data_IF_405173550644
#
_entry.id   IF_405173550644
#
_cell.length_a   1.000
_cell.length_b   1.000
_cell.length_c   1.000
_cell.angle_alpha   90.00
_cell.angle_beta   90.00
_cell.angle_gamma   90.00
#
_symmetry.space_group_name_H-M   'P 1'
#
loop_
_entity.id
_entity.type
_entity.pdbx_description
1 polymer ?
#
# COMPACT_ATOMS: atom_id res chain seq x y z
N UNK A 1 -36.93 21.90 -9.93
CA UNK A 1 -37.41 22.54 -8.28
C UNK A 1 -36.41 23.18 -7.58
N UNK A 2 -36.40 23.95 -6.46
CA UNK A 2 -35.41 24.87 -6.14
C UNK A 2 -34.41 23.84 -5.30
N UNK A 3 -33.55 24.53 -5.05
CA UNK A 3 -32.51 22.80 -4.58
C UNK A 3 -32.49 23.00 -3.15
N UNK A 4 -32.95 24.09 -2.64
CA UNK A 4 -33.78 24.50 -0.89
C UNK A 4 -34.81 23.78 -0.85
N UNK A 5 -35.37 22.88 -1.31
CA UNK A 5 -36.51 22.47 -0.83
C UNK A 5 -35.87 20.84 -0.51
N UNK A 6 -35.02 20.51 -1.10
CA UNK A 6 -34.23 19.12 -0.81
C UNK A 6 -33.63 18.99 0.57
N UNK A 7 -32.61 20.62 0.44
CA UNK A 7 -32.04 20.21 2.01
C UNK A 7 -32.61 20.29 3.22
N UNK A 8 -33.85 21.48 3.20
CA UNK A 8 -34.74 21.40 4.60
C UNK A 8 -35.24 20.27 4.44
N UNK A 9 -35.99 19.12 3.76
CA UNK A 9 -36.75 17.90 3.97
C UNK A 9 -35.46 16.50 4.78
N UNK A 10 -34.42 17.19 4.41
CA UNK A 10 -33.89 15.74 5.06
C UNK A 10 -33.56 15.71 6.50
N UNK A 11 -33.57 17.03 7.14
CA UNK A 11 -34.03 16.94 8.21
C UNK A 11 -35.20 16.58 8.70
N UNK A 12 -36.30 16.50 8.50
CA UNK A 12 -37.38 16.03 8.76
C UNK A 12 -37.49 14.49 9.30
N UNK A 13 -36.71 13.71 8.83
CA UNK A 13 -36.59 12.17 9.27
C UNK A 13 -35.00 12.00 9.26
N UNK A 14 -35.01 12.20 10.86
CA UNK A 14 -33.44 12.25 10.98
C UNK A 14 -33.26 10.67 11.18
N UNK A 15 -33.90 9.75 11.83
CA UNK A 15 -33.37 8.77 11.78
C UNK A 15 -33.18 7.68 10.44
N UNK A 16 -33.92 7.30 9.40
CA UNK A 16 -33.53 6.52 8.09
C UNK A 16 -32.47 7.33 7.68
N UNK A 17 -32.50 8.83 7.43
CA UNK A 17 -31.63 9.64 6.86
C UNK A 17 -30.01 9.71 7.77
N UNK A 18 -30.19 9.29 8.79
CA UNK A 18 -28.39 9.17 9.18
C UNK A 18 -28.44 7.34 9.23
N UNK A 19 -28.84 6.87 9.32
CA UNK A 19 -28.55 5.08 9.49
C UNK A 19 -28.17 4.88 7.68
N UNK A 20 -28.66 5.38 6.81
CA UNK A 20 -28.14 5.53 5.33
C UNK A 20 -26.58 6.24 5.14
N UNK A 21 -26.74 7.71 5.73
CA UNK A 21 -24.84 8.52 5.72
C UNK A 21 -24.15 7.31 6.63
N UNK A 22 -24.76 7.13 7.61
CA UNK A 22 -23.65 6.31 8.16
C UNK A 22 -23.13 4.70 7.43
N UNK A 23 -24.09 4.16 6.95
CA UNK A 23 -23.93 3.21 5.78
C UNK A 23 -23.07 3.43 5.30
N UNK A 24 -23.35 4.88 4.25
CA UNK A 24 -22.30 4.91 3.13
C UNK A 24 -21.10 5.43 3.55
N UNK A 25 -21.03 6.54 4.63
CA UNK A 25 -19.85 6.41 5.42
C UNK A 25 -18.91 5.30 5.96
N UNK A 26 -19.33 4.54 6.08
CA UNK A 26 -18.36 2.85 6.00
C UNK A 26 -17.74 2.52 4.81
N UNK A 27 -18.51 2.46 4.16
CA UNK A 27 -18.33 1.55 2.82
C UNK A 27 -17.11 2.60 2.00
N UNK A 28 -17.80 4.26 2.09
CA UNK A 28 -16.81 5.20 2.26
C UNK A 28 -15.18 4.88 2.72
N UNK A 29 -15.31 4.94 3.96
CA UNK A 29 -13.90 4.87 4.87
C UNK A 29 -13.61 3.74 4.32
N UNK A 30 -14.16 2.26 4.45
CA UNK A 30 -13.34 1.17 3.77
C UNK A 30 -12.82 1.14 2.10
N UNK A 31 -13.78 2.12 1.32
CA UNK A 31 -13.30 2.17 -0.05
C UNK A 31 -12.13 2.75 -0.15
N UNK A 32 -12.04 4.23 0.82
CA UNK A 32 -11.24 4.88 0.68
C UNK A 32 -9.78 4.26 1.16
N UNK A 33 -9.70 3.48 1.96
CA UNK A 33 -8.19 2.69 2.41
C UNK A 33 -8.17 1.59 1.59
N UNK A 34 -8.57 1.32 1.00
CA UNK A 34 -8.29 0.39 -0.03
C UNK A 34 -7.91 1.12 -1.18
N UNK A 35 -7.99 1.82 -1.74
CA UNK A 35 -7.52 3.56 -2.88
C UNK A 35 -6.19 3.28 -2.60
N UNK A 36 -6.42 4.17 -0.75
CA UNK A 36 -5.04 4.19 -0.38
C UNK A 36 -4.12 3.03 -0.01
N UNK A 37 -4.01 2.01 0.19
CA UNK A 37 -3.16 1.06 0.60
C UNK A 37 -2.74 1.02 -1.20
N UNK A 38 -3.74 0.54 -2.35
CA UNK A 38 -3.23 0.51 -3.72
C UNK A 38 -2.39 1.15 -4.01
N UNK A 39 -2.24 2.27 -4.12
CA UNK A 39 -1.75 3.76 -4.47
C UNK A 39 0.12 3.55 -3.65
N UNK A 40 -0.13 3.56 -2.06
CA UNK A 40 0.76 3.36 -1.25
C UNK A 40 1.48 2.03 -1.85
N UNK A 41 1.14 0.58 -2.47
CA UNK A 41 1.37 -0.56 -2.83
C UNK A 41 2.47 -0.28 -4.28
N UNK A 42 1.54 0.60 -5.14
CA UNK A 42 1.93 0.81 -6.70
C UNK A 42 3.07 1.97 -6.74
N UNK A 43 3.25 2.91 -5.69
CA UNK A 43 4.30 3.88 -5.37
C UNK A 43 5.54 3.00 -4.80
N UNK A 44 5.12 2.33 -4.06
CA UNK A 44 6.41 1.49 -3.46
C UNK A 44 7.11 0.59 -4.13
N UNK A 45 6.31 -0.38 -5.34
CA UNK A 45 7.25 -0.81 -6.33
C UNK A 45 7.52 -0.34 -7.63
N UNK A 46 7.16 1.11 -7.97
CA UNK A 46 7.52 1.64 -8.54
C UNK A 46 9.05 2.33 -8.88
N UNK A 47 9.22 2.35 -7.00
CA UNK A 47 10.75 2.88 -7.23
C UNK A 47 11.62 1.60 -6.74
N UNK A 48 11.27 0.57 -6.93
CA UNK A 48 11.86 -0.76 -6.95
C UNK A 48 11.70 -1.21 -8.40
N UNK A 49 11.70 -0.95 -9.50
CA UNK A 49 11.71 -1.28 -10.75
C UNK A 49 12.69 -1.32 -11.67
N UNK A 50 13.52 -1.55 -11.03
CA UNK A 50 14.79 -1.63 -12.10
C UNK A 50 15.38 -3.10 -12.74
N UNK A 51 14.78 -2.88 -14.30
CA UNK A 51 15.11 -3.63 -15.17
C UNK A 51 16.56 -4.22 -15.27
N UNK A 52 17.57 -3.42 -15.00
CA UNK A 52 19.14 -3.83 -15.52
C UNK A 52 19.81 -4.24 -13.78
N UNK A 53 19.16 -4.11 -12.82
CA UNK A 53 19.62 -4.70 -11.25
C UNK A 53 19.05 -6.17 -11.59
N UNK A 54 20.32 -7.28 -11.33
CA UNK A 54 19.75 -8.61 -11.12
C UNK A 54 19.69 -8.63 -9.99
N UNK A 55 18.61 -9.01 -8.71
CA UNK A 55 18.72 -10.06 -7.73
C UNK A 55 19.06 -11.63 -7.90
N UNK A 56 20.07 -12.14 -7.59
CA UNK A 56 20.65 -13.60 -7.57
C UNK A 56 20.45 -14.25 -6.42
N UNK A 57 19.56 -15.34 -6.58
CA UNK A 57 19.35 -16.25 -5.20
C UNK A 57 19.93 -17.20 -5.47
N UNK A 58 20.20 -18.46 -4.52
CA UNK A 58 20.05 -19.65 -4.41
C UNK A 58 18.79 -20.18 -5.04
N UNK A 59 18.94 -21.28 -6.08
CA UNK A 59 18.08 -21.96 -6.86
C UNK A 59 16.87 -22.39 -6.03
N UNK A 60 15.54 -22.96 -6.34
CA UNK A 60 14.33 -23.10 -5.35
C UNK A 60 13.95 -21.92 -4.33
N UNK A 61 14.63 -20.64 -4.42
CA UNK A 61 14.48 -19.66 -3.17
C UNK A 61 13.17 -18.47 -3.55
N UNK A 62 12.64 -18.20 -3.50
CA UNK A 62 11.28 -17.14 -3.77
C UNK A 62 11.26 -15.89 -2.94
N UNK A 63 12.64 -15.89 -1.61
CA UNK A 63 13.00 -14.44 -1.13
C UNK A 63 14.55 -14.47 -1.36
N UNK A 64 15.02 -13.26 -1.16
CA UNK A 64 16.72 -13.17 -0.10
C UNK A 64 16.17 -13.75 1.20
N UNK A 65 14.81 -13.86 2.12
CA UNK A 65 14.84 -14.23 3.37
C UNK A 65 15.13 -15.92 3.53
N UNK A 66 14.68 -16.40 2.02
CA UNK A 66 14.86 -18.09 2.23
C UNK A 66 15.82 -18.47 1.03
N UNK A 67 16.49 -17.78 0.96
CA UNK A 67 17.95 -18.09 0.27
C UNK A 67 19.18 -18.25 0.74
N UNK A 68 20.56 -19.03 0.59
CA UNK A 68 21.30 -19.64 1.06
C UNK A 68 21.93 -19.48 0.11
N UNK A 69 22.85 -18.93 -0.20
CA UNK A 69 24.53 -18.78 -1.77
C UNK A 69 25.82 -19.05 -0.75
N UNK A 70 26.02 -20.25 -0.63
CA UNK A 70 27.55 -20.32 -0.41
C UNK A 70 28.96 -19.37 -1.36
N UNK A 71 29.60 -19.59 -0.26
CA UNK A 71 31.05 -17.96 -0.62
C UNK A 71 31.54 -18.99 -2.23
N UNK A 72 31.83 -19.85 -2.29
CA UNK A 72 31.99 -20.83 -3.44
C UNK A 72 31.00 -20.20 -4.61
N UNK A 73 29.75 -20.59 -4.19
CA UNK A 73 28.77 -20.60 -5.55
C UNK A 73 29.01 -18.90 -5.84
N UNK A 74 28.83 -17.83 -4.65
CA UNK A 74 29.30 -16.44 -5.05
C UNK A 74 30.80 -16.07 -6.21
N UNK A 75 31.61 -16.96 -5.74
CA UNK A 75 32.87 -17.09 -6.75
C UNK A 75 32.37 -16.78 -7.84
N UNK A 76 31.91 -18.14 -8.37
CA UNK A 76 31.43 -18.30 -9.77
C UNK A 76 30.49 -17.39 -10.15
N UNK A 77 30.11 -16.63 -9.53
CA UNK A 77 29.50 -15.13 -10.33
C UNK A 77 30.43 -13.95 -10.81
N UNK A 78 31.90 -14.22 -10.50
CA UNK A 78 33.47 -14.05 -11.24
C UNK A 78 33.01 -14.13 -12.82
N UNK A 79 32.62 -14.46 -13.31
CA UNK A 79 32.51 -15.47 -14.66
C UNK A 79 31.82 -14.77 -15.55
N UNK A 80 30.60 -13.43 -14.61
CA UNK A 80 30.10 -12.49 -15.74
C UNK A 80 30.19 -10.83 -15.24
N UNK A 81 31.70 -10.54 -14.96
CA UNK A 81 32.57 -9.44 -14.63
C UNK A 81 32.34 -9.04 -15.96
N UNK A 82 32.74 -9.65 -16.72
CA UNK A 82 32.90 -8.66 -18.15
C UNK A 82 31.51 -7.62 -18.84
N UNK A 83 29.76 -8.35 -17.82
CA UNK A 83 28.52 -7.92 -17.99
C UNK A 83 27.94 -6.79 -17.15
N UNK A 84 29.16 -7.06 -15.78
CA UNK A 84 28.98 -6.02 -14.98
C UNK A 84 29.18 -4.82 -15.20
N UNK A 85 28.40 -3.53 -14.47
CA UNK A 85 28.55 -2.54 -14.40
C UNK A 85 29.92 -2.29 -13.09
N UNK A 86 30.66 -1.21 -14.03
CA UNK A 86 31.94 -0.77 -12.81
C UNK A 86 31.25 0.54 -12.33
N UNK A 87 31.56 0.83 -11.17
CA UNK A 87 31.66 2.06 -10.43
C UNK A 87 32.57 2.80 -10.93
N UNK A 88 32.27 4.37 -11.26
CA UNK A 88 33.02 5.03 -11.87
C UNK A 88 34.14 5.39 -10.85
N UNK A 89 34.03 5.44 -9.57
CA UNK A 89 34.70 5.96 -8.23
C UNK A 89 35.77 5.03 -8.11
N UNK A 90 35.58 3.81 -7.81
CA UNK A 90 36.31 2.55 -7.09
C UNK A 90 36.94 1.78 -7.88
N UNK A 91 36.32 1.67 -9.62
CA UNK A 91 36.19 0.83 -10.39
C UNK A 91 36.10 -0.26 -10.06
N UNK A 92 35.44 -0.97 -9.07
CA UNK A 92 34.73 -2.33 -8.85
C UNK A 92 33.65 -2.39 -9.79
N UNK A 93 33.51 -3.76 -9.47
CA UNK A 93 32.23 -4.24 -10.54
C UNK A 93 31.16 -3.94 -9.78
N UNK A 94 30.00 -3.79 -9.85
CA UNK A 94 28.80 -3.19 -9.81
C UNK A 94 28.07 -4.92 -8.86
N UNK A 95 28.64 -5.62 -7.88
CA UNK A 95 28.27 -6.84 -7.31
C UNK A 95 28.54 -6.81 -5.90
N UNK A 96 27.29 -6.74 -5.45
CA UNK A 96 26.80 -6.58 -3.80
C UNK A 96 26.66 -7.89 -3.23
N UNK A 97 27.30 -8.76 -2.74
CA UNK A 97 26.99 -9.57 -1.43
C UNK A 97 26.27 -9.30 -0.63
N UNK A 98 24.64 -9.44 -0.25
CA UNK A 98 24.09 -9.28 0.96
C UNK A 98 23.28 -10.48 1.56
N UNK A 99 23.11 -9.81 3.06
CA UNK A 99 22.70 -10.72 4.14
C UNK A 99 21.62 -10.27 4.53
N UNK A 100 20.19 -11.05 4.60
CA UNK A 100 19.16 -10.83 5.36
C UNK A 100 18.53 -11.64 6.61
N UNK A 101 18.84 -10.68 7.61
CA UNK A 101 18.27 -11.35 8.62
C UNK A 101 16.89 -11.06 9.26
N UNK A 102 15.94 -11.15 10.39
CA UNK A 102 14.89 -10.82 10.86
C UNK A 102 14.88 -10.71 12.61
N UNK A 103 14.80 -8.80 13.43
CA UNK A 103 15.03 -9.17 14.43
C UNK A 103 13.57 -8.62 14.52
N UNK A 104 13.48 -9.01 16.01
CA UNK A 104 11.81 -8.23 16.13
C UNK A 104 11.53 -6.70 17.48
N UNK A 105 11.29 -5.92 16.61
CA UNK A 105 11.27 -4.21 17.43
C UNK A 105 10.39 -4.10 17.77
N UNK A 106 10.22 -3.39 18.81
CA UNK A 106 8.75 -3.02 19.52
C UNK A 106 8.37 -1.79 19.03
N UNK A 107 6.98 -1.67 18.30
CA UNK A 107 6.61 -1.10 17.30
C UNK A 107 6.41 0.59 18.45
N UNK A 108 6.22 1.61 17.64
CA UNK A 108 6.35 3.11 18.28
C UNK A 108 4.79 3.20 18.58
N UNK A 109 4.06 3.01 17.47
CA UNK A 109 2.13 3.35 17.63
C UNK A 109 1.60 2.92 18.91
N UNK A 110 2.19 1.40 19.06
CA UNK A 110 1.54 0.77 20.10
C UNK A 110 2.38 0.75 21.55
N UNK A 111 3.23 1.94 21.61
CA UNK A 111 3.78 2.60 23.06
C UNK A 111 4.90 1.57 23.20
N UNK A 112 5.21 0.83 22.15
CA UNK A 112 6.63 -0.86 22.18
C UNK A 112 5.68 -2.12 23.33
N UNK A 113 4.28 -1.98 23.34
CA UNK A 113 3.48 -2.87 23.63
C UNK A 113 3.76 -4.49 23.01
N UNK A 114 3.88 -3.84 21.67
CA UNK A 114 3.41 -4.97 20.08
C UNK A 114 5.43 -5.36 19.47
N UNK A 115 5.61 -6.19 18.92
CA UNK A 115 6.79 -6.17 18.17
C UNK A 115 6.17 -6.40 16.91
N UNK A 116 7.42 -5.94 15.66
CA UNK A 116 7.62 -6.32 14.37
C UNK A 116 8.75 -6.88 14.42
N UNK A 117 8.76 -8.03 13.57
CA UNK A 117 9.79 -8.27 12.17
C UNK A 117 10.35 -7.07 11.60
N UNK A 118 11.61 -6.26 12.10
CA UNK A 118 12.36 -5.61 11.08
C UNK A 118 13.75 -6.27 9.98
N UNK A 119 14.01 -6.18 8.95
CA UNK A 119 14.57 -6.57 8.12
C UNK A 119 16.20 -5.92 8.40
N UNK A 120 17.28 -6.69 9.03
CA UNK A 120 18.79 -6.16 8.92
C UNK A 120 19.23 -6.89 7.64
N UNK A 121 19.94 -5.82 7.00
CA UNK A 121 20.60 -6.37 5.95
C UNK A 121 21.89 -5.95 5.99
N UNK A 122 22.95 -7.23 5.87
CA UNK A 122 24.33 -7.11 5.89
C UNK A 122 24.97 -6.70 4.04
N UNK A 123 25.44 -5.67 4.01
CA UNK A 123 26.09 -4.75 3.02
C UNK A 123 27.47 -4.57 2.77
N UNK A 124 27.96 -4.93 1.70
CA UNK A 124 29.30 -3.87 1.59
C UNK A 124 29.02 -2.51 1.35
N UNK A 125 30.48 -1.76 0.74
CA UNK A 125 30.39 -0.35 0.14
C UNK A 125 29.68 -0.31 -1.03
N UNK A 126 29.77 -1.29 -1.68
CA UNK A 126 29.16 -1.74 -3.16
C UNK A 126 27.63 -1.70 -3.27
N UNK A 127 27.01 -2.04 -2.15
CA UNK A 127 25.69 -2.47 -2.04
C UNK A 127 24.75 -0.68 -2.10
N UNK A 128 25.61 0.50 -1.84
CA UNK A 128 25.29 1.92 -2.41
C UNK A 128 25.07 2.67 -3.65
N UNK A 129 26.09 1.36 -4.27
CA UNK A 129 26.35 1.82 -6.01
C UNK A 129 25.58 0.75 -6.68
N UNK A 130 24.85 -0.44 -6.54
CA UNK A 130 24.15 -1.11 -6.96
C UNK A 130 22.49 -0.76 -6.82
N UNK A 131 22.63 -0.15 -5.61
CA UNK A 131 21.42 0.28 -5.15
C UNK A 131 21.13 1.58 -4.93
N UNK A 132 21.14 2.10 -6.24
CA UNK A 132 20.70 3.49 -6.64
C UNK A 132 19.93 4.26 -6.34
N UNK A 133 18.74 4.06 -5.29
CA UNK A 133 17.94 4.45 -4.89
C UNK A 133 18.42 5.01 -3.55
N UNK A 134 19.42 4.87 -2.79
CA UNK A 134 19.58 4.58 -1.27
C UNK A 134 20.86 5.88 -1.24
N UNK A 135 20.15 6.89 -0.49
CA UNK A 135 20.94 7.70 -0.20
C UNK A 135 21.26 8.08 1.46
N UNK A 136 21.83 8.78 2.01
CA UNK A 136 22.27 9.16 3.79
C UNK A 136 21.47 10.40 3.47
N UNK A 137 20.39 10.38 4.57
CA UNK A 137 19.70 11.62 4.81
C UNK A 137 20.16 12.04 5.90
N UNK A 138 20.78 11.55 6.69
CA UNK A 138 20.98 12.28 8.09
C UNK A 138 22.41 11.48 8.77
N UNK A 139 23.29 11.35 9.22
CA UNK A 139 24.66 11.47 10.12
C UNK A 139 25.00 11.05 8.66
N UNK A 140 25.51 9.79 8.87
CA UNK A 140 26.70 9.58 8.06
C UNK A 140 26.65 7.93 7.69
N UNK A 141 27.34 7.28 6.53
CA UNK A 141 27.58 5.18 6.46
C UNK A 141 28.21 5.00 7.95
N UNK A 142 27.91 3.78 8.07
CA UNK A 142 28.57 2.57 8.56
C UNK A 142 29.49 2.70 8.07
N UNK A 143 30.96 2.41 8.85
CA UNK A 143 32.23 1.91 8.94
C UNK A 143 32.03 0.26 8.55
N UNK A 144 32.86 -0.26 7.49
CA UNK A 144 33.21 -2.01 7.77
C UNK A 144 34.00 -2.37 8.76
N UNK A 145 33.82 -3.52 9.37
CA UNK A 145 34.03 -3.90 10.37
C UNK A 145 34.05 -3.19 11.69
N UNK A 146 32.91 -2.04 11.83
CA UNK A 146 32.98 -1.44 13.29
C UNK A 146 31.21 -2.66 13.22
N UNK A 147 30.54 -2.09 14.64
CA UNK A 147 29.57 -2.08 15.59
C UNK A 147 28.90 -1.18 15.13
N UNK A 148 28.47 -0.80 13.52
CA UNK A 148 27.58 0.42 13.50
C UNK A 148 26.66 -0.11 12.60
N UNK A 149 25.36 0.75 12.44
CA UNK A 149 24.23 0.56 11.88
C UNK A 149 24.15 2.14 10.52
N UNK A 150 23.16 1.93 10.16
CA UNK A 150 22.20 2.88 9.15
C UNK A 150 20.78 2.10 9.41
N UNK A 151 19.65 3.57 9.50
CA UNK A 151 18.21 3.04 9.75
C UNK A 151 17.51 3.83 8.24
N UNK A 152 16.86 2.95 7.75
CA UNK A 152 15.73 3.17 6.70
C UNK A 152 14.96 4.13 7.47
N UNK A 153 14.47 5.71 6.92
CA UNK A 153 13.58 6.59 7.62
C UNK A 153 12.26 5.98 7.91
N UNK A 154 11.98 5.13 7.32
CA UNK A 154 10.40 4.37 7.41
C UNK A 154 10.65 3.66 8.48
N UNK A 155 12.03 2.50 9.05
CA UNK A 155 11.82 2.11 10.13
C UNK A 155 12.25 2.71 11.31
N UNK A 156 13.06 3.71 11.02
CA UNK A 156 13.29 4.81 12.34
C UNK A 156 12.07 5.53 12.66
N UNK A 157 10.83 5.74 12.07
CA UNK A 157 9.12 6.26 12.50
C UNK A 157 8.35 5.06 12.77
N UNK A 158 8.47 4.10 12.15
CA UNK A 158 7.80 2.87 13.16
C UNK A 158 8.43 2.43 14.19
N UNK A 159 9.82 1.97 14.62
CA UNK A 159 9.86 1.25 15.35
C UNK A 159 10.99 2.16 16.54
N UNK A 160 11.13 1.79 17.66
CA UNK A 160 11.65 2.41 19.05
C UNK A 160 13.35 1.98 18.96
N UNK A 161 14.16 2.84 19.66
CA UNK A 161 15.15 2.53 19.46
C UNK A 161 16.07 2.70 18.21
N UNK A 162 15.52 3.18 17.10
CA UNK A 162 16.13 3.83 16.05
C UNK A 162 16.85 5.21 15.58
N UNK A 163 16.61 5.93 16.67
CA UNK A 163 17.26 7.21 16.81
C UNK A 163 19.02 7.17 15.85
N UNK A 164 19.58 8.24 15.68
CA UNK A 164 20.88 8.40 15.64
C UNK A 164 21.82 8.40 16.85
N UNK A 165 22.58 7.78 17.27
CA UNK A 165 22.80 7.94 18.84
C UNK A 165 22.71 6.43 19.56
N UNK A 166 21.33 5.91 19.25
CA UNK A 166 20.61 4.51 19.99
C UNK A 166 21.65 2.97 19.59
N UNK A 167 21.54 2.78 20.68
CA UNK A 167 21.83 1.63 20.38
C UNK A 167 20.88 0.23 20.19
N UNK A 168 21.21 -0.63 19.41
CA UNK A 168 20.27 -1.65 18.89
C UNK A 168 21.17 -3.09 19.27
N UNK A 169 20.36 -3.93 19.75
CA UNK A 169 20.77 -5.45 20.03
C UNK A 169 20.69 -6.35 19.06
N UNK A 170 21.17 -6.66 18.49
CA UNK A 170 21.98 -7.81 16.92
C UNK A 170 22.24 -8.68 17.40
N UNK A 171 22.60 -9.58 16.49
CA UNK A 171 23.02 -11.26 16.21
C UNK A 171 21.70 -12.36 17.19
N UNK A 172 22.89 -13.42 16.76
CA UNK A 172 22.13 -14.62 17.23
C UNK A 172 21.08 -14.56 18.65
N UNK A 173 21.88 -13.74 19.67
CA UNK A 173 21.55 -14.33 20.82
C UNK A 173 21.38 -12.71 21.17
N UNK A 174 21.14 -12.13 20.65
CA UNK A 174 20.72 -10.56 20.63
C UNK A 174 21.79 -9.39 21.50
N UNK A 175 23.10 -10.57 21.65
CA UNK A 175 24.25 -10.30 22.33
C UNK A 175 24.85 -8.94 22.30
N UNK A 176 24.74 -8.44 21.20
CA UNK A 176 26.12 -7.34 20.19
C UNK A 176 25.34 -6.19 20.15
N UNK A 177 25.83 -4.68 20.49
CA UNK A 177 25.66 -3.58 20.71
C UNK A 177 25.97 -3.02 19.96
N UNK A 178 25.00 -2.65 18.33
CA UNK A 178 24.92 -1.56 17.19
C UNK A 178 24.87 -0.19 17.69
N UNK A 179 25.77 0.60 17.12
CA UNK A 179 25.22 1.99 17.00
C UNK A 179 24.63 2.56 15.90
N UNK A 180 23.31 3.25 16.47
CA UNK A 180 22.86 3.68 14.63
C UNK A 180 24.00 5.25 14.52
N UNK A 181 23.96 5.53 13.51
CA UNK A 181 24.89 6.38 13.28
C UNK A 181 24.12 7.19 11.97
N UNK A 182 23.51 6.92 11.42
CA UNK A 182 22.89 7.21 10.40
C UNK A 182 21.05 6.95 9.89
N UNK A 183 20.96 7.72 9.26
CA UNK A 183 19.39 7.54 8.57
C UNK A 183 19.53 7.70 6.90
N UNK A 184 19.19 6.50 6.07
CA UNK A 184 19.31 6.36 4.70
C UNK A 184 17.55 6.58 4.25
N UNK A 185 17.50 7.43 2.83
CA UNK A 185 16.12 7.21 2.29
C UNK A 185 16.08 5.93 1.15
N UNK A 186 15.32 5.45 0.92
CA UNK A 186 14.91 4.56 -0.47
C UNK A 186 14.08 5.33 -1.04
N UNK A 187 13.53 6.39 -1.22
CA UNK A 187 12.45 7.22 -2.19
C UNK A 187 11.20 6.62 -2.02
N UNK A 188 10.78 6.12 -0.52
CA UNK A 188 9.72 5.04 -0.58
C UNK A 188 9.72 3.87 -0.94
N UNK A 189 11.16 3.62 -1.52
CA UNK A 189 10.86 2.12 -1.62
C UNK A 189 10.65 0.79 -0.79
N UNK A 190 10.61 -0.61 -1.11
CA UNK A 190 10.64 -1.54 0.37
C UNK A 190 12.08 -1.41 0.96
N UNK A 191 13.34 -0.92 0.76
CA UNK A 191 13.98 -1.07 1.68
C UNK A 191 14.36 0.33 2.39
N UNK A 192 13.00 1.18 2.62
CA UNK A 192 13.31 2.13 3.56
C UNK A 192 12.97 1.58 4.59
N UNK A 193 12.45 0.53 4.77
CA UNK A 193 11.75 -0.28 6.25
C UNK A 193 12.91 -1.15 7.05
N UNK A 194 14.17 -0.82 6.10
CA UNK A 194 15.12 -1.60 6.87
C UNK A 194 16.51 -1.15 7.64
N UNK A 195 17.09 -1.95 8.12
CA UNK A 195 18.35 -1.66 8.96
C UNK A 195 20.13 -2.39 7.80
N UNK A 196 20.46 -1.07 8.02
CA UNK A 196 21.76 -1.83 6.91
C UNK A 196 22.71 -1.42 8.22
N UNK A 197 23.93 -2.73 7.87
CA UNK A 197 25.32 -2.69 8.35
C UNK A 197 26.17 -3.44 7.98
N UNK A 198 27.39 -3.68 7.96
CA UNK A 198 28.81 -3.78 8.23
C UNK A 198 28.30 -6.02 7.23
N UNK A 199 28.73 -5.86 6.68
CA UNK A 199 28.34 -7.52 6.02
C UNK A 199 29.27 -8.80 6.96
N UNK A 200 30.37 -8.44 7.07
CA UNK A 200 30.88 -9.38 7.80
C UNK A 200 30.90 -9.08 9.13
N UNK A 201 30.54 -8.22 9.83
CA UNK A 201 30.29 -7.82 11.06
C UNK A 201 28.74 -8.31 11.06
N UNK A 202 28.18 -8.23 10.57
CA UNK A 202 26.40 -8.89 11.00
C UNK A 202 26.71 -10.74 10.56
N UNK A 203 27.29 -11.24 9.40
CA UNK A 203 27.50 -12.51 9.00
C UNK A 203 28.12 -12.74 10.83
N UNK A 204 29.15 -12.38 10.99
CA UNK A 204 29.56 -13.11 12.36
C UNK A 204 28.58 -13.02 13.46
N UNK A 205 28.00 -11.76 14.03
CA UNK A 205 26.90 -11.83 14.98
C UNK A 205 26.36 -12.74 14.48
N UNK A 206 25.32 -13.32 13.35
CA UNK A 206 24.16 -14.21 13.35
C UNK A 206 24.99 -15.30 12.92
N UNK A 207 26.04 -16.08 13.17
CA UNK A 207 26.79 -17.17 12.77
C UNK A 207 26.53 -17.49 11.48
N UNK A 208 26.42 -16.64 10.43
CA UNK A 208 26.00 -17.35 9.38
C UNK A 208 27.59 -17.02 8.19
N UNK A 209 27.50 -18.26 7.63
CA UNK A 209 28.19 -18.73 6.37
C UNK A 209 27.52 -18.44 5.45
N UNK A 210 26.87 -18.06 4.81
CA UNK A 210 26.21 -18.01 3.37
C UNK A 210 25.56 -16.38 3.23
N UNK A 211 25.42 -16.27 2.00
CA UNK A 211 24.85 -14.59 1.49
C UNK A 211 23.16 -15.05 1.52
N UNK A 212 23.14 -13.95 2.03
CA UNK A 212 20.87 -14.38 1.46
C UNK A 212 20.58 -14.20 -0.44
N UNK A 213 21.55 -13.14 -0.43
CA UNK A 213 21.29 -12.82 -2.17
C UNK A 213 22.62 -11.97 -2.65
N UNK A 214 22.59 -11.75 -4.29
CA UNK A 214 23.62 -11.38 -4.11
C UNK A 214 23.14 -9.95 -4.96
N UNK A 215 22.91 -8.87 -5.32
CA UNK A 215 23.04 -7.45 -5.79
C UNK A 215 23.83 -7.39 -7.51
N UNK A 216 23.38 -7.81 -8.10
CA UNK A 216 24.02 -7.23 -9.79
C UNK A 216 23.90 -6.79 -10.70
N UNK A 217 24.51 -5.63 -11.09
CA UNK A 217 24.03 -4.56 -12.07
C UNK A 217 24.78 -4.98 -13.32
N UNK A 218 23.90 -4.80 -14.27
CA UNK A 218 24.67 -4.83 -15.62
C UNK A 218 25.25 -3.90 -16.70
N UNK A 219 25.43 -3.57 -17.23
CA UNK A 219 25.88 -2.59 -18.64
C UNK A 219 24.49 -2.47 -18.98
N UNK A 220 24.46 -1.24 -19.76
CA UNK A 220 23.50 -0.52 -20.58
C UNK A 220 23.45 -1.77 -21.99
N UNK A 221 24.29 -2.26 -22.55
CA UNK A 221 25.04 -3.30 -23.87
C UNK A 221 24.62 -4.57 -23.76
N UNK A 222 23.92 -5.17 -22.63
CA UNK A 222 23.90 -6.45 -22.57
C UNK A 222 22.12 -6.87 -21.76
N UNK A 223 21.73 -7.73 -22.63
CA UNK A 223 20.42 -8.10 -22.21
C UNK A 223 20.60 -8.98 -20.86
N UNK A 224 19.58 -8.40 -19.87
CA UNK A 224 19.29 -8.87 -18.87
C UNK A 224 18.76 -10.55 -19.16
N UNK A 225 18.44 -10.79 -19.73
CA UNK A 225 17.90 -12.22 -20.29
C UNK A 225 18.87 -13.19 -20.98
N UNK A 226 19.60 -12.77 -21.23
CA UNK A 226 20.63 -13.59 -21.43
C UNK A 226 21.76 -14.02 -20.10
N UNK A 227 21.90 -13.24 -19.46
CA UNK A 227 22.87 -12.97 -17.95
C UNK A 227 22.04 -14.02 -17.43
N UNK A 228 20.48 -13.69 -17.14
CA UNK A 228 19.72 -14.43 -16.19
C UNK A 228 20.10 -16.39 -16.66
N UNK A 229 19.98 -16.48 -18.12
CA UNK A 229 19.85 -18.16 -18.47
C UNK A 229 21.40 -18.45 -18.38
N UNK A 230 22.42 -17.95 -18.40
CA UNK A 230 23.65 -18.05 -17.79
C UNK A 230 24.07 -17.98 -16.18
N UNK A 231 23.05 -17.60 -15.63
CA UNK A 231 23.50 -18.01 -13.92
C UNK A 231 22.55 -19.15 -13.79
N UNK A 232 21.33 -19.36 -14.56
CA UNK A 232 20.35 -20.45 -14.02
C UNK A 232 20.94 -21.33 -14.70
N UNK A 233 22.22 -21.40 -16.02
CA UNK A 233 22.37 -22.91 -16.41
C UNK A 233 23.55 -23.93 -15.38
N UNK A 234 24.51 -24.59 -15.49
CA UNK A 234 24.35 -25.82 -14.87
C UNK A 234 26.23 -25.32 -14.50
N UNK A 235 26.85 -24.01 -14.97
CA UNK A 235 27.66 -23.28 -14.59
C UNK A 235 27.58 -22.78 -13.05
N UNK A 236 26.90 -22.26 -13.22
CA UNK A 236 26.00 -21.84 -11.61
C UNK A 236 25.23 -21.83 -10.44
N UNK A 237 24.02 -22.79 -11.72
CA UNK A 237 23.45 -23.36 -10.13
C UNK A 237 22.37 -22.39 -9.28
N UNK A 238 22.32 -21.17 -9.75
CA UNK A 238 21.70 -19.94 -9.23
C UNK A 238 20.37 -19.43 -9.79
N UNK A 239 19.63 -19.13 -9.27
CA UNK A 239 18.71 -18.44 -9.98
C UNK A 239 18.72 -16.77 -9.98
N UNK A 240 18.10 -16.35 -11.10
CA UNK A 240 18.19 -14.58 -10.88
C UNK A 240 17.36 -13.96 -11.44
N UNK A 241 16.74 -13.36 -11.37
CA UNK A 241 15.78 -11.72 -12.03
C UNK A 241 15.84 -10.66 -12.18
N UNK A 242 15.46 -9.63 -12.51
CA UNK A 242 15.58 -8.20 -12.42
C UNK A 242 14.92 -8.16 -11.07
N UNK A 243 15.12 -6.99 -10.74
CA UNK A 243 14.59 -6.38 -9.16
C UNK A 243 13.00 -6.17 -9.37
N UNK A 244 12.96 -5.47 -10.78
CA UNK A 244 11.38 -5.46 -11.37
C UNK A 244 10.71 -6.62 -11.00
N UNK A 245 11.01 -7.85 -11.20
CA UNK A 245 10.36 -9.18 -11.69
C UNK A 245 10.59 -9.24 -10.05
N UNK A 246 11.23 -9.33 -8.83
CA UNK A 246 11.71 -9.58 -8.04
C UNK A 246 10.05 -8.72 -6.86
N UNK A 247 10.21 -7.57 -7.18
CA UNK A 247 9.24 -7.07 -6.02
C UNK A 247 7.89 -7.19 -6.69
N UNK A 248 7.74 -7.68 -8.23
CA UNK A 248 5.90 -7.79 -8.74
C UNK A 248 5.70 -9.17 -7.78
N UNK A 249 6.56 -9.85 -7.79
CA UNK A 249 6.34 -11.32 -7.53
C UNK A 249 5.84 -11.44 -5.98
N UNK A 250 6.83 -10.81 -5.07
CA UNK A 250 6.78 -10.21 -3.78
C UNK A 250 5.15 -10.05 -3.77
N UNK A 251 4.45 -8.58 -4.34
CA UNK A 251 3.75 -7.97 -4.69
C UNK A 251 2.58 -8.84 -4.69
N UNK A 252 2.52 -9.96 -5.21
CA UNK A 252 1.87 -10.87 -5.76
C UNK A 252 0.45 -11.32 -4.73
N UNK A 253 0.96 -11.73 -3.39
CA UNK A 253 0.44 -11.84 -2.49
C UNK A 253 -0.63 -10.76 -1.89
N UNK A 254 0.07 -9.51 -1.85
CA UNK A 254 -1.01 -8.36 -1.38
C UNK A 254 -1.82 -8.28 -2.68
N UNK A 255 -1.17 -8.57 -3.48
CA UNK A 255 -2.13 -8.15 -4.64
C UNK A 255 -3.49 -8.59 -4.93
N UNK A 256 -3.70 -10.42 -4.46
CA UNK A 256 -4.25 -11.13 -4.48
C UNK A 256 -5.46 -10.88 -3.20
N UNK A 257 -4.93 -10.57 -2.17
CA UNK A 257 -5.85 -9.85 -0.87
C UNK A 257 -6.36 -8.26 -1.41
N UNK A 258 -5.65 -7.70 -1.66
CA UNK A 258 -6.19 -6.59 -2.43
C UNK A 258 -7.51 -6.71 -3.47
N UNK A 259 -7.17 -7.61 -3.86
CA UNK A 259 -8.50 -8.35 -5.09
C UNK A 259 -9.62 -8.82 -3.95
N UNK A 260 -9.43 -9.35 -3.35
CA UNK A 260 -10.52 -10.21 -2.37
C UNK A 260 -10.83 -9.02 -1.32
N UNK A 261 -10.58 -8.06 -1.06
CA UNK A 261 -11.06 -6.64 -0.15
C UNK A 261 -11.91 -5.92 -1.24
N UNK A 262 -11.58 -5.67 -3.07
CA UNK A 262 -12.05 -5.11 -3.82
C UNK A 262 -13.51 -5.68 -3.90
N UNK A 263 -13.66 -6.84 -4.19
CA UNK A 263 -14.64 -7.79 -4.18
C UNK A 263 -15.73 -7.64 -3.25
N UNK A 264 -15.34 -7.59 -1.58
CA UNK A 264 -15.72 -7.20 -0.82
C UNK A 264 -16.66 -5.80 -0.89
N UNK A 265 -15.92 -4.99 -1.21
CA UNK A 265 -16.03 -3.55 -1.15
C UNK A 265 -16.96 -3.44 -2.67
N UNK A 266 -17.00 -4.11 -3.16
CA UNK A 266 -18.26 -4.53 -4.08
C UNK A 266 -19.02 -4.54 -3.94
N UNK A 267 -19.33 -5.46 -2.94
CA UNK A 267 -20.70 -6.55 -2.01
C UNK A 267 -21.51 -5.18 -1.17
N UNK A 268 -20.35 -4.30 -0.47
CA UNK A 268 -20.65 -3.40 0.56
C UNK A 268 -21.31 -2.15 -0.24
N UNK A 269 -20.72 -1.92 -1.72
CA UNK A 269 -21.60 -0.76 -2.73
C UNK A 269 -22.88 -1.35 -2.64
N UNK A 270 -23.41 -2.31 -3.31
CA UNK A 270 -24.68 -3.33 -3.76
C UNK A 270 -25.18 -2.94 -2.58
N UNK A 271 -25.15 -3.34 -1.30
CA UNK A 271 -25.36 -3.12 -0.02
C UNK A 271 -26.24 -1.90 0.16
N UNK A 272 -25.47 -0.87 0.21
CA UNK A 272 -25.34 1.13 -0.17
C UNK A 272 -26.50 1.46 -0.78
N UNK A 273 -26.23 0.96 -2.00
CA UNK A 273 -27.29 1.02 -3.26
C UNK A 273 -28.39 0.68 -2.70
N UNK A 274 -28.81 -0.62 -2.08
CA UNK A 274 -29.65 -0.70 -1.91
C UNK A 274 -30.67 -0.35 -0.63
N UNK A 275 -29.49 0.02 0.63
CA UNK A 275 -29.70 1.04 1.52
C UNK A 275 -30.55 2.62 1.07
N UNK A 276 -30.15 3.06 0.01
CA UNK A 276 -30.30 4.38 -0.42
C UNK A 276 -31.42 4.14 -1.05
N UNK A 277 -31.31 3.09 -1.97
CA UNK A 277 -33.11 2.81 -2.51
C UNK A 277 -34.01 2.64 -1.45
N UNK A 278 -33.94 2.00 -0.34
CA UNK A 278 -35.07 2.13 0.71
C UNK A 278 -35.58 3.15 1.45
N UNK A 279 -34.06 4.16 1.53
CA UNK A 279 -34.40 5.39 1.95
C UNK A 279 -35.19 6.49 0.83
N UNK A 280 -35.15 6.36 -0.66
CA UNK A 280 -35.64 6.75 -1.78
C UNK A 280 -37.10 6.10 -1.77
N UNK A 281 -37.25 5.16 -1.48
CA UNK A 281 -38.89 4.61 -1.29
C UNK A 281 -39.47 5.51 -0.11
N UNK A 282 -38.68 5.11 0.81
CA UNK A 282 -39.62 5.64 2.32
C UNK A 282 -40.01 7.24 1.79
N UNK A 283 -38.92 7.90 1.41
CA UNK A 283 -38.96 9.58 0.85
C UNK A 283 -40.37 9.65 -0.09
N UNK A 284 -40.04 8.84 -1.41
CA UNK A 284 -40.96 8.96 -2.52
C UNK A 284 -42.50 8.35 -2.18
N UNK A 285 -42.55 7.58 -0.82
CA UNK A 285 -44.24 7.37 -0.37
C UNK A 285 -44.42 8.36 0.55
N UNK A 286 -43.95 8.96 1.22
CA UNK A 286 -44.23 10.24 2.07
C UNK A 286 -44.69 11.31 1.21
N UNK A 287 -43.78 11.59 0.08
CA UNK A 287 -44.12 12.52 -1.05
C UNK A 287 -45.28 12.55 -1.93
N UNK A 288 -45.79 11.61 -2.38
CA UNK A 288 -46.69 11.05 -3.27
C UNK A 288 -47.86 12.30 -3.62
N UNK A 289 -48.28 12.84 -2.30
CA UNK A 289 -48.86 13.73 -2.48
C UNK A 289 -48.39 15.31 -3.36
N UNK A 290 -47.49 15.57 -2.96
CA UNK A 290 -46.57 16.64 -3.00
C UNK A 290 -46.34 16.61 -4.67
N UNK A 291 -45.77 15.37 -5.22
CA UNK A 291 -45.35 14.79 -6.63
C UNK A 291 -46.57 14.78 -7.31
N UNK A 292 -47.84 14.42 -6.51
CA UNK A 292 -49.11 14.65 -7.56
C UNK A 292 -49.63 15.90 -8.12
N UNK A 293 -49.34 16.88 -6.90
CA UNK A 293 -49.47 17.95 -6.80
C UNK A 293 -48.92 19.12 -7.80
N UNK A 294 -47.19 18.80 -7.97
CA UNK A 294 -46.43 19.56 -9.03
C UNK A 294 -46.47 18.78 -10.42
N UNK A 295 -46.96 17.52 -10.65
CA UNK A 295 -47.07 17.26 -11.68
C UNK A 295 -48.73 17.94 -12.60
N UNK A 296 -49.40 18.59 -11.76
CA UNK A 296 -50.94 19.34 -11.56
C UNK A 296 -50.46 20.09 -12.29
N UNK A 297 -49.46 21.19 -12.01
CA UNK A 297 -48.73 22.74 -12.41
C UNK A 297 -47.62 22.92 -13.22
N UNK A 298 -47.91 21.57 -14.22
CA UNK A 298 -46.90 20.96 -15.16
C UNK A 298 -45.72 20.31 -15.20
N UNK A 299 -44.71 20.33 -13.89
CA UNK A 299 -43.69 19.21 -13.66
C UNK A 299 -43.57 18.30 -14.66
N UNK A 300 -42.54 17.83 -15.12
CA UNK A 300 -42.73 16.56 -16.15
C UNK A 300 -41.77 15.01 -15.13
N UNK A 301 -42.48 14.47 -15.74
CA UNK A 301 -41.58 13.13 -14.94
C UNK A 301 -40.12 13.06 -14.44
N UNK A 302 -39.66 13.78 -15.55
CA UNK A 302 -37.95 13.65 -15.82
C UNK A 302 -37.61 15.11 -14.99
N UNK A 303 -38.23 16.06 -14.70
CA UNK A 303 -37.83 17.02 -13.60
C UNK A 303 -38.07 16.24 -11.79
N UNK A 304 -39.15 15.80 -11.94
CA UNK A 304 -39.02 14.68 -10.48
C UNK A 304 -38.18 13.74 -9.93
N UNK A 305 -37.95 13.20 -11.18
CA UNK A 305 -36.54 11.91 -11.29
C UNK A 305 -35.47 12.74 -10.59
N UNK A 306 -35.07 13.31 -11.29
CA UNK A 306 -34.25 14.50 -11.83
C UNK A 306 -33.55 14.99 -10.02
N UNK A 307 -35.00 15.31 -9.51
CA UNK A 307 -34.79 16.01 -7.90
C UNK A 307 -34.51 14.97 -7.17
N UNK A 308 -34.79 13.59 -7.43
CA UNK A 308 -34.54 12.43 -6.42
C UNK A 308 -32.96 11.66 -6.80
N UNK A 309 -32.40 12.36 -7.95
CA UNK A 309 -31.33 11.61 -7.95
C UNK A 309 -30.42 12.35 -7.42
N UNK A 310 -30.94 14.27 -7.44
CA UNK A 310 -29.83 15.33 -6.80
C UNK A 310 -30.11 15.08 -5.72
N UNK A 311 -31.22 14.57 -4.98
CA UNK A 311 -31.34 14.48 -3.58
C UNK A 311 -30.79 13.23 -2.81
N UNK A 312 -30.44 12.52 -4.12
CA UNK A 312 -29.80 11.23 -3.47
C UNK A 312 -27.77 10.83 -3.86
N UNK A 313 -27.93 11.83 -4.62
CA UNK A 313 -26.13 12.56 -4.58
C UNK A 313 -26.09 13.61 -3.56
N UNK A 314 -26.48 14.28 -3.09
CA UNK A 314 -26.36 15.10 -1.79
C UNK A 314 -26.60 13.98 -0.78
N UNK A 315 -26.98 13.10 -0.57
CA UNK A 315 -26.84 12.46 0.77
C UNK A 315 -25.10 11.45 0.81
N UNK A 316 -25.19 10.62 -0.84
CA UNK A 316 -23.77 10.42 -1.11
C UNK A 316 -22.81 11.10 -0.91
N UNK A 317 -22.47 12.65 -0.98
CA UNK A 317 -21.76 13.13 -0.92
C UNK A 317 -21.28 13.29 0.31
N UNK A 318 -22.48 13.48 1.50
CA UNK A 318 -22.65 13.88 2.96
C UNK A 318 -21.72 12.65 3.55
N UNK A 319 -22.49 11.18 3.05
CA UNK A 319 -22.05 9.81 4.25
C UNK A 319 -20.36 9.74 3.08
N UNK A 320 -20.28 10.47 2.01
CA UNK A 320 -19.06 9.90 1.09
C UNK A 320 -17.55 11.39 1.96
N UNK A 321 -18.19 12.14 1.95
CA UNK A 321 -17.36 13.15 2.87
C UNK A 321 -17.17 12.77 4.52
N UNK A 322 -17.98 12.18 5.38
CA UNK A 322 -18.11 11.38 6.29
C UNK A 322 -16.95 10.24 6.05
N UNK A 323 -17.16 9.47 5.13
CA UNK A 323 -16.27 8.17 5.01
C UNK A 323 -14.97 8.56 5.10
N UNK A 324 -14.87 9.28 3.98
CA UNK A 324 -13.11 10.16 3.69
C UNK A 324 -12.79 10.62 5.29
N UNK A 325 -13.22 11.51 6.01
CA UNK A 325 -13.05 12.20 7.25
C UNK A 325 -12.87 10.81 8.33
N UNK A 326 -13.58 10.00 8.29
CA UNK A 326 -13.11 8.79 8.70
C UNK A 326 -12.31 7.87 8.75
N UNK A 327 -11.97 8.04 7.21
CA UNK A 327 -10.70 7.15 6.91
C UNK A 327 -9.69 7.87 7.36
N UNK A 328 -9.21 9.31 7.46
CA UNK A 328 -8.20 10.26 7.56
C UNK A 328 -7.89 10.43 9.25
N UNK A 329 -9.01 10.31 10.02
CA UNK A 329 -9.02 10.07 11.71
C UNK A 329 -8.59 8.76 12.06
N UNK A 330 -9.39 7.74 11.28
CA UNK A 330 -8.47 6.28 11.48
C UNK A 330 -6.87 6.19 10.98
N UNK A 331 -6.50 6.70 10.24
CA UNK A 331 -5.33 6.29 9.56
C UNK A 331 -4.57 7.20 10.44
N UNK A 332 -4.62 8.40 10.84
CA UNK A 332 -3.91 9.43 12.10
C UNK A 332 -3.88 8.54 13.50
N UNK A 333 -5.01 8.36 13.93
CA UNK A 333 -4.89 7.34 15.05
C UNK A 333 -3.85 5.98 14.81
N UNK A 334 -4.37 5.20 13.88
CA UNK A 334 -3.67 4.16 13.93
C UNK A 334 -2.18 4.30 13.17
N UNK A 335 -2.33 5.40 12.87
CA UNK A 335 -0.56 5.75 12.46
C UNK A 335 -0.96 4.75 10.61
N UNK A 336 -0.51 6.27 9.83
CA UNK A 336 -0.29 6.03 8.48
C UNK A 336 0.20 4.82 7.53
N UNK A 337 1.31 4.23 8.84
CA UNK A 337 2.13 2.63 8.52
C UNK A 337 1.71 1.71 8.87
N UNK A 338 1.21 0.23 7.80
CA UNK A 338 0.73 -0.11 7.84
C UNK A 338 1.80 -1.34 7.38
N UNK A 339 1.81 -2.46 8.68
CA UNK A 339 3.09 -3.88 7.89
C UNK A 339 1.74 -4.69 7.41
N UNK A 340 1.99 -5.42 6.20
CA UNK A 340 1.18 -6.43 5.79
C UNK A 340 1.77 -7.54 5.16
N UNK A 341 3.30 -7.58 4.99
CA UNK A 341 3.98 -8.84 4.29
C UNK A 341 4.23 -9.77 6.02
N UNK A 342 4.52 -9.68 6.97
CA UNK A 342 4.46 -10.36 8.06
C UNK A 342 4.50 -11.81 8.34
N UNK A 343 3.20 -11.92 7.78
CA UNK A 343 2.68 -13.22 7.51
C UNK A 343 3.12 -14.00 6.28
N UNK A 344 3.61 -13.93 5.62
CA UNK A 344 3.83 -14.60 4.25
C UNK A 344 5.29 -14.08 3.27
N UNK A 345 6.03 -13.08 3.64
CA UNK A 345 7.99 -12.86 2.85
C UNK A 345 8.47 -12.80 4.34
N UNK A 346 8.03 -12.86 5.75
CA UNK A 346 8.95 -12.04 6.74
C UNK A 346 9.11 -10.96 6.35
N UNK A 347 9.76 -10.15 5.77
CA UNK A 347 10.26 -9.04 5.98
C UNK A 347 8.86 -8.01 5.83
N UNK A 348 8.85 -7.02 6.77
CA UNK A 348 7.81 -6.02 7.35
C UNK A 348 8.44 -4.89 5.67
N UNK A 349 7.19 -4.96 5.12
CA UNK A 349 7.04 -3.67 4.36
C UNK A 349 6.08 -2.99 4.38
N UNK A 350 6.85 -1.65 5.27
CA UNK A 350 5.77 -0.75 5.51
C UNK A 350 5.21 0.33 4.46
N UNK A 351 4.01 0.37 4.47
CA UNK A 351 3.67 0.91 3.69
C UNK A 351 2.87 2.16 4.31
N UNK A 352 2.84 3.81 4.01
CA UNK A 352 2.57 4.99 4.07
C UNK A 352 1.54 5.22 3.44
N UNK A 353 0.60 4.71 3.77
CA UNK A 353 -1.06 4.91 3.38
C UNK A 353 -1.50 6.41 3.12
N UNK A 354 -1.31 6.92 2.39
CA UNK A 354 -2.34 8.56 2.16
C UNK A 354 -3.21 8.56 1.27
N UNK A 355 -4.19 9.36 1.59
CA UNK A 355 -5.71 9.54 0.75
C UNK A 355 -4.68 10.85 0.12
N UNK A 356 -4.49 10.79 -1.20
CA UNK A 356 -4.19 11.52 -1.96
C UNK A 356 -5.39 12.35 -2.43
N UNK A 357 -5.82 13.57 -2.88
CA UNK A 357 -6.54 14.55 -3.32
C UNK A 357 -7.54 13.40 -4.52
N UNK A 358 -6.89 12.93 -5.30
CA UNK A 358 -6.74 11.89 -6.30
C UNK A 358 -7.81 10.85 -5.82
N UNK A 359 -7.44 9.76 -4.74
CA UNK A 359 -7.98 8.85 -4.42
C UNK A 359 -9.37 9.58 -3.29
N UNK A 360 -9.46 10.61 -2.82
CA UNK A 360 -10.73 10.86 -2.42
C UNK A 360 -11.80 11.23 -3.55
N UNK A 361 -11.32 11.99 -4.55
CA UNK A 361 -11.98 12.40 -5.76
C UNK A 361 -12.24 11.29 -5.85
N UNK A 362 -11.69 9.77 -6.45
CA UNK A 362 -12.78 8.61 -6.96
C UNK A 362 -13.37 8.08 -5.84
N UNK A 363 -12.70 8.17 -4.78
CA UNK A 363 -13.81 7.79 -3.61
C UNK A 363 -15.63 8.14 -3.61
N UNK A 364 -15.67 9.37 -3.92
CA UNK A 364 -16.68 10.59 -4.16
C UNK A 364 -16.98 10.15 -4.95
N UNK A 365 -16.79 9.97 -6.62
CA UNK A 365 -17.47 9.66 -7.75
C UNK A 365 -17.75 8.48 -7.77
N UNK A 366 -17.05 7.40 -7.10
CA UNK A 366 -17.63 6.20 -6.78
C UNK A 366 -18.96 5.91 -5.92
N UNK A 367 -18.64 6.64 -4.55
CA UNK A 367 -20.42 6.35 -4.20
C UNK A 367 -21.30 7.54 -4.59
N UNK A 368 -21.03 8.58 -5.53
CA UNK A 368 -22.28 9.23 -6.35
C UNK A 368 -22.60 8.10 -7.38
N UNK A 369 -22.07 7.61 -7.77
CA UNK A 369 -22.43 6.48 -9.15
C UNK A 369 -23.29 5.64 -8.16
N UNK A 370 -23.00 4.98 -7.12
CA UNK A 370 -23.69 3.78 -6.09
C UNK A 370 -25.23 4.60 -5.82
N UNK A 371 -25.12 6.22 -5.44
CA UNK A 371 -26.49 6.91 -5.17
C UNK A 371 -27.01 6.92 -5.99
N UNK A 372 -26.49 7.66 -7.36
CA UNK A 372 -27.17 7.62 -8.42
C UNK A 372 -27.95 6.07 -9.08
N UNK A 373 -27.36 5.05 -8.66
CA UNK A 373 -27.91 3.59 -9.35
C UNK A 373 -29.16 3.64 -7.99
N UNK A 374 -28.43 3.97 -6.70
CA UNK A 374 -29.71 2.98 -5.80
C UNK A 374 -30.87 4.02 -6.20
N UNK A 375 -30.90 5.53 -6.49
CA UNK A 375 -32.13 5.97 -6.55
C UNK A 375 -33.16 6.20 -7.84
N UNK A 376 -32.42 5.42 -9.08
CA UNK A 376 -32.61 5.32 -10.44
C UNK A 376 -34.23 4.29 -10.15
N UNK A 377 -34.53 3.13 -9.97
CA UNK A 377 -35.45 2.83 -9.49
C UNK A 377 -36.66 3.48 -8.65
N UNK A 378 -36.57 3.60 -7.34
CA UNK A 378 -37.39 4.72 -6.66
C UNK A 378 -38.18 5.95 -7.64
N UNK A 379 -37.24 6.55 -7.84
CA UNK A 379 -36.94 7.74 -8.85
C UNK A 379 -38.23 7.77 -10.31
N UNK A 380 -37.62 6.07 -10.95
CA UNK A 380 -38.71 6.03 -11.88
C UNK A 380 -40.02 6.05 -11.66
N UNK A 381 -40.71 5.27 -10.22
CA UNK A 381 -41.34 4.87 -10.15
C UNK A 381 -42.30 6.35 -9.72
N UNK A 382 -41.26 7.12 -8.74
CA UNK A 382 -42.35 8.47 -8.28
C UNK A 382 -42.71 9.52 -10.27
N UNK A 383 -41.76 8.82 -10.43
CA UNK A 383 -42.17 10.29 -12.06
C UNK A 383 -43.19 9.36 -12.85
N UNK A 384 -43.26 7.97 -12.36
CA UNK A 384 -44.52 6.92 -13.15
C UNK A 384 -45.81 7.09 -12.67
N UNK A 385 -45.79 7.58 -11.19
CA UNK A 385 -47.32 7.88 -10.35
C UNK A 385 -48.28 8.67 -10.94
N UNK A 386 -49.48 7.71 -11.13
CA UNK A 386 -50.35 8.27 -12.34
C UNK A 386 -51.33 9.33 -11.10
N UNK A 387 -51.38 10.69 -11.21
CA UNK A 387 -52.06 11.90 -10.43
C UNK A 387 -53.59 11.34 -9.76
N UNK A 388 -54.18 10.21 -10.57
CA UNK A 388 -56.13 10.17 -10.36
C UNK A 388 -55.47 9.30 -8.69
N UNK A 389 -54.44 8.10 -8.67
CA UNK A 389 -54.21 7.09 -8.02
C UNK A 389 -53.85 7.71 -6.61
N UNK A 390 -53.02 8.37 -7.23
CA UNK A 390 -51.96 9.20 -5.69
C UNK A 390 -52.85 10.16 -5.25
N UNK A 391 -54.05 10.85 -5.33
CA UNK A 391 -55.12 11.68 -4.88
C UNK A 391 -56.25 10.92 -4.04
N UNK A 392 -56.33 9.33 -4.23
CA UNK A 392 -57.15 8.18 -3.95
C UNK A 392 -56.91 7.40 -3.23
N UNK A 393 -55.73 7.54 -3.20
CA UNK A 393 -55.48 6.19 -2.00
C UNK A 393 -55.04 6.71 -0.68
N UNK A 394 -55.43 8.58 -0.67
CA UNK A 394 -54.99 8.55 0.85
C UNK A 394 -56.26 9.25 1.31
#
# INVERSE_FOLDING_TARGET
MPLSYNWKNLFVRKTTTVMTVLVIAAVVAVFSWLLGFREALTRSLSFASDQRKLIVLRQASTSETNSAIPPDDFNKLTQLNQELAVDPVTKNQQKSPEMIVQVSLPRLRDGGSTNANVAVRGATDEAFVVHKNIAISQGRKFEQGALEVIVGEQAARQFAGLNIGDTINLGYSGNRGYRVVGHFSANGGPMESEIWGPLTTLMNSYLRNAYSSVSVRLTDEVDPKEVISRIEGPAIELTAQTEAQYWDAQAKNVRTYLTIVSVLVGIMCAAAAFSIANTMFSSVAARSREFAMLRTIGFSGRQILASIIVESIFLSLLGGALGCAACLAWLRLAGNTKDMFGASTFTTMAFEIRLTPWTVLIAIAGISAVGILGAVVPGIRASRLRVVTALREA
#
